data_IF_878276279270
#
_entry.id   IF_878276279270
#
_cell.length_a   1.000
_cell.length_b   1.000
_cell.length_c   1.000
_cell.angle_alpha   90.00
_cell.angle_beta   90.00
_cell.angle_gamma   90.00
#
_symmetry.space_group_name_H-M   'P 1'
#
loop_
_entity.id
_entity.type
_entity.pdbx_description
1 polymer ?
#
# COMPACT_ATOMS: atom_id res chain seq x y z
N UNK A 1 -1.22 9.15 16.92
CA UNK A 1 -0.50 7.50 16.84
C UNK A 1 -1.82 6.88 16.95
N UNK A 2 -2.98 6.50 16.67
CA UNK A 2 -3.89 5.62 16.46
C UNK A 2 -4.04 6.30 14.58
N UNK A 3 -4.01 7.48 14.63
CA UNK A 3 -4.46 8.11 13.55
C UNK A 3 -3.81 7.68 12.76
N UNK A 4 -2.14 7.55 12.79
CA UNK A 4 -1.32 6.70 11.84
C UNK A 4 -1.70 5.45 11.59
N UNK A 5 -2.04 4.89 12.72
CA UNK A 5 -1.95 3.47 12.35
C UNK A 5 -3.19 3.16 11.90
N UNK A 6 -4.14 3.70 11.74
CA UNK A 6 -5.60 4.00 11.03
C UNK A 6 -5.14 3.68 9.29
N UNK A 7 -4.75 5.11 9.14
CA UNK A 7 -4.28 5.37 7.95
C UNK A 7 -3.25 4.37 6.84
N UNK A 8 -2.43 3.74 7.51
CA UNK A 8 -1.60 2.34 7.35
C UNK A 8 -2.33 1.47 7.14
N UNK A 9 -3.23 0.75 7.73
CA UNK A 9 -4.09 -0.01 7.52
C UNK A 9 -4.84 0.10 6.19
N UNK A 10 -4.86 1.10 6.25
CA UNK A 10 -6.21 1.70 5.47
C UNK A 10 -5.55 1.03 4.19
N UNK A 11 -4.26 1.74 3.78
CA UNK A 11 -2.61 1.44 2.72
C UNK A 11 -2.95 0.00 2.49
N UNK A 12 -2.51 -0.72 3.35
CA UNK A 12 -2.61 -1.93 3.88
C UNK A 12 -3.35 -2.60 2.88
N UNK A 13 -4.86 -2.41 3.44
CA UNK A 13 -5.84 -2.90 3.01
C UNK A 13 -6.04 -2.26 1.42
N UNK A 14 -5.87 -1.03 0.90
CA UNK A 14 -5.69 -1.04 -0.80
C UNK A 14 -5.01 -1.55 -1.43
N UNK A 15 -3.65 -2.21 -0.66
CA UNK A 15 -2.91 -3.11 -1.34
C UNK A 15 -3.19 -4.61 -1.47
N UNK A 16 -3.28 -5.08 -0.48
CA UNK A 16 -4.02 -6.14 -0.82
C UNK A 16 -4.85 -6.61 -1.37
N UNK A 17 -5.73 -5.83 -2.01
CA UNK A 17 -6.88 -5.45 -3.13
C UNK A 17 -6.02 -5.42 -4.44
N UNK A 18 -5.16 -4.50 -4.58
CA UNK A 18 -4.58 -4.34 -5.92
C UNK A 18 -3.81 -5.54 -5.97
N UNK A 19 -3.10 -6.44 -4.96
CA UNK A 19 -2.47 -7.56 -4.86
C UNK A 19 -3.20 -8.59 -5.68
N UNK A 20 -4.96 -8.28 -4.76
CA UNK A 20 -5.54 -9.64 -5.83
C UNK A 20 -5.75 -9.23 -7.17
N UNK A 21 -6.09 -8.38 -7.41
CA UNK A 21 -7.06 -7.57 -8.93
C UNK A 21 -5.59 -7.88 -9.66
N UNK A 22 -4.05 -8.00 -9.41
CA UNK A 22 -3.04 -8.14 -10.21
C UNK A 22 -2.73 -9.79 -10.60
N UNK A 23 -3.24 -10.43 -9.29
CA UNK A 23 -3.49 -11.72 -9.64
C UNK A 23 -4.55 -12.39 -10.42
N UNK A 24 -5.69 -12.07 -10.07
CA UNK A 24 -6.82 -12.34 -10.62
C UNK A 24 -6.93 -12.31 -12.51
N UNK A 25 -7.00 -13.99 -12.68
CA UNK A 25 -6.67 -14.37 -14.17
C UNK A 25 -8.06 -13.99 -15.30
N UNK A 26 -8.97 -13.72 -14.46
CA UNK A 26 -10.34 -12.90 -15.16
C UNK A 26 -9.88 -11.44 -15.89
N UNK A 27 -9.51 -11.21 -14.93
CA UNK A 27 -8.88 -9.68 -15.44
C UNK A 27 -7.84 -9.52 -16.57
N UNK A 28 -8.31 -8.53 -17.74
CA UNK A 28 -7.49 -8.22 -18.67
C UNK A 28 -6.20 -7.55 -18.40
N UNK A 29 -5.50 -8.04 -18.82
CA UNK A 29 -3.76 -7.24 -19.04
C UNK A 29 -3.96 -5.68 -18.92
N UNK A 30 -4.57 -5.53 -20.08
CA UNK A 30 -5.29 -3.45 -20.16
C UNK A 30 -5.28 -3.04 -19.27
N UNK A 31 -6.70 -4.03 -18.31
CA UNK A 31 -6.81 -3.47 -17.30
C UNK A 31 -6.00 -3.39 -16.03
N UNK A 32 -4.82 -4.23 -16.06
CA UNK A 32 -3.79 -4.25 -15.17
C UNK A 32 -2.72 -3.17 -15.16
N UNK A 33 -2.41 -2.94 -16.26
CA UNK A 33 -1.58 -1.61 -16.59
C UNK A 33 -2.40 -0.50 -16.84
N UNK A 34 -3.59 0.00 -16.66
CA UNK A 34 -3.97 0.91 -16.10
C UNK A 34 -4.25 1.07 -14.87
N UNK A 35 -3.99 0.18 -13.89
CA UNK A 35 -3.68 0.19 -12.72
C UNK A 35 -2.43 0.12 -12.46
N UNK A 36 -1.52 0.06 -13.14
CA UNK A 36 0.20 -0.21 -12.33
C UNK A 36 0.65 1.13 -11.25
N UNK A 37 0.08 2.57 -12.18
CA UNK A 37 0.12 3.87 -11.47
C UNK A 37 -0.42 3.65 -9.86
N UNK A 38 -1.58 3.19 -10.10
CA UNK A 38 -2.50 3.32 -8.72
C UNK A 38 -1.45 2.20 -7.86
N UNK A 39 -1.04 1.20 -8.19
CA UNK A 39 -0.05 0.67 -7.30
C UNK A 39 0.74 1.12 -7.08
N UNK A 40 1.89 1.31 -7.92
CA UNK A 40 2.62 2.03 -7.26
C UNK A 40 2.78 3.16 -6.44
N UNK A 41 1.85 4.20 -6.62
CA UNK A 41 1.38 4.66 -5.41
C UNK A 41 1.10 4.36 -4.17
N UNK A 42 0.40 3.39 -4.31
CA UNK A 42 0.21 3.05 -2.63
C UNK A 42 1.36 2.51 -2.00
N UNK A 43 2.41 1.62 -3.25
CA UNK A 43 3.45 1.48 -2.35
C UNK A 43 4.49 2.58 -1.73
N UNK A 44 4.52 3.41 -2.91
CA UNK A 44 5.26 4.42 -2.04
C UNK A 44 4.66 5.24 -1.13
N UNK A 45 3.25 5.64 -1.01
CA UNK A 45 2.90 6.06 0.73
C UNK A 45 3.37 5.16 1.35
N UNK A 46 3.03 3.71 1.46
CA UNK A 46 3.29 2.92 2.38
C UNK A 46 4.40 3.26 2.91
N UNK A 47 5.73 2.95 1.69
CA UNK A 47 7.12 2.96 2.31
C UNK A 47 7.72 4.65 3.19
N UNK A 48 6.81 5.63 2.77
CA UNK A 48 6.94 6.67 3.29
C UNK A 48 6.50 6.82 4.34
N UNK A 49 5.17 6.33 4.45
CA UNK A 49 4.95 6.07 5.98
C UNK A 49 5.81 5.32 7.41
N UNK A 50 6.14 4.51 6.69
CA UNK A 50 7.13 3.36 7.09
C UNK A 50 8.35 4.35 7.86
N UNK A 51 9.00 5.23 6.79
CA UNK A 51 9.90 5.92 6.87
C UNK A 51 9.73 7.16 7.91
N UNK A 52 8.61 7.51 7.79
CA UNK A 52 8.21 8.65 8.76
C UNK A 52 8.29 7.88 10.66
N UNK A 53 7.42 6.75 10.51
CA UNK A 53 7.60 6.46 11.78
C UNK A 53 8.91 6.12 12.33
N UNK A 54 9.72 4.77 11.49
CA UNK A 54 10.88 5.12 11.90
C UNK A 54 11.85 6.15 12.32
N UNK A 55 11.67 6.72 11.54
CA UNK A 55 12.32 8.74 11.99
C UNK A 55 12.09 8.75 13.57
N UNK A 56 10.11 9.11 13.80
CA UNK A 56 9.80 9.23 14.80
C UNK A 56 9.98 8.83 16.24
N UNK A 57 9.96 7.56 15.65
CA UNK A 57 9.44 6.93 16.51
C UNK A 57 11.00 5.28 16.85
N UNK A 58 11.83 5.81 15.98
CA UNK A 58 13.30 4.73 16.27
C UNK A 58 13.28 3.38 15.95
N UNK A 59 11.89 3.02 15.81
CA UNK A 59 11.53 1.43 15.14
C UNK A 59 10.90 0.84 14.28
N UNK A 60 10.65 0.05 13.69
CA UNK A 60 9.93 -0.26 12.43
C UNK A 60 8.63 -0.33 12.64
N UNK A 61 7.18 -0.13 11.60
CA UNK A 61 6.33 0.22 11.62
C UNK A 61 5.78 -1.58 11.52
N UNK A 62 5.21 -2.38 12.64
CA UNK A 62 4.52 -3.79 12.24
C UNK A 62 3.16 -3.88 12.03
N UNK A 63 3.10 -4.43 10.65
CA UNK A 63 1.57 -4.78 10.83
C UNK A 63 0.51 -4.90 11.75
#
# INVERSE_FOLDING_TARGET
MEEFKREYKKLLTRLNKAEKFFLDPAIDDDKKLKFVDEFNKIQKEIAIMQREYKNKHGIELEE
#
